data_IF_548115550836
#
_entry.id   IF_548115550836
#
_cell.length_a   1.000
_cell.length_b   1.000
_cell.length_c   1.000
_cell.angle_alpha   90.00
_cell.angle_beta   90.00
_cell.angle_gamma   90.00
#
_symmetry.space_group_name_H-M   'P 1'
#
loop_
_entity.id
_entity.type
_entity.pdbx_description
1 polymer ?
#
# COMPACT_ATOMS: atom_id res chain seq x y z
N UNK A 1 25.38 -34.01 -37.54
CA UNK A 1 25.86 -33.07 -36.99
C UNK A 1 25.30 -31.85 -36.25
N UNK A 2 24.96 -32.29 -35.13
CA UNK A 2 24.59 -31.42 -33.73
C UNK A 2 23.21 -30.59 -33.41
N UNK A 3 22.18 -31.38 -32.78
CA UNK A 3 21.84 -30.74 -31.73
C UNK A 3 21.41 -29.33 -31.57
N UNK A 4 19.78 -29.39 -31.26
CA UNK A 4 19.31 -28.77 -30.81
C UNK A 4 19.52 -27.13 -29.81
N UNK A 5 18.59 -26.25 -29.85
CA UNK A 5 18.59 -25.08 -28.39
C UNK A 5 16.94 -24.38 -28.92
N UNK A 6 16.40 -24.32 -28.11
CA UNK A 6 15.01 -23.15 -28.06
C UNK A 6 15.58 -22.27 -27.34
N UNK A 7 15.62 -21.17 -27.73
CA UNK A 7 14.91 -19.69 -26.89
C UNK A 7 13.92 -19.49 -27.20
N UNK A 8 12.88 -19.69 -25.70
CA UNK A 8 11.83 -18.27 -25.53
C UNK A 8 12.82 -16.96 -24.90
N UNK A 9 11.74 -16.31 -25.54
CA UNK A 9 10.90 -15.04 -24.50
C UNK A 9 9.71 -14.41 -24.98
N UNK A 10 9.12 -15.24 -23.87
CA UNK A 10 7.83 -14.42 -23.63
C UNK A 10 8.12 -13.10 -22.78
N UNK A 11 7.29 -11.88 -22.74
CA UNK A 11 7.00 -11.08 -21.83
C UNK A 11 6.51 -10.42 -22.47
N UNK A 12 5.08 -10.05 -22.20
CA UNK A 12 4.18 -8.46 -21.81
C UNK A 12 4.67 -7.13 -21.53
N UNK A 13 5.10 -6.43 -23.13
CA UNK A 13 4.55 -5.12 -22.57
C UNK A 13 3.00 -4.84 -22.30
N UNK A 14 3.24 -5.03 -20.51
CA UNK A 14 2.00 -4.36 -20.00
C UNK A 14 2.60 -2.74 -19.99
N UNK A 15 2.09 -2.35 -20.19
CA UNK A 15 1.45 -0.84 -20.50
C UNK A 15 0.49 -0.58 -18.99
N UNK A 16 0.84 -0.91 -17.93
CA UNK A 16 -0.08 -0.53 -16.89
C UNK A 16 0.86 1.16 -16.37
N UNK A 17 0.21 1.73 -17.64
CA UNK A 17 -0.16 3.24 -17.22
C UNK A 17 -1.51 3.49 -16.63
N UNK A 18 -1.53 3.01 -15.34
CA UNK A 18 -2.59 3.55 -14.99
C UNK A 18 -2.57 4.68 -15.08
N UNK A 19 -4.18 5.21 -15.65
CA UNK A 19 -3.81 6.95 -15.65
C UNK A 19 -4.62 7.24 -13.97
N UNK A 20 -3.54 7.55 -13.54
CA UNK A 20 -3.60 8.76 -12.27
C UNK A 20 -4.96 9.65 -12.09
N UNK A 21 -5.37 9.64 -11.17
CA UNK A 21 -6.40 10.78 -10.78
C UNK A 21 -7.57 10.39 -10.92
N UNK A 22 -8.31 9.21 -9.76
CA UNK A 22 -9.01 9.30 -9.29
C UNK A 22 -8.95 10.24 -7.77
N UNK A 23 -9.79 11.00 -7.58
CA UNK A 23 -9.91 11.94 -6.94
C UNK A 23 -9.86 10.57 -6.00
N UNK A 24 -9.45 10.63 -5.27
CA UNK A 24 -9.00 9.50 -4.22
C UNK A 24 -10.74 9.93 -2.93
N UNK A 25 -11.37 8.99 -2.90
CA UNK A 25 -12.25 9.46 -1.88
C UNK A 25 -11.68 10.51 -0.22
N UNK A 26 -10.84 9.84 0.25
CA UNK A 26 -9.93 9.92 1.36
C UNK A 26 -9.45 11.62 0.90
N UNK A 27 -9.59 12.51 1.75
CA UNK A 27 -9.37 13.63 2.12
C UNK A 27 -7.65 13.89 2.30
N UNK A 28 -6.58 13.69 1.59
CA UNK A 28 -5.20 13.46 2.22
C UNK A 28 -5.02 14.72 2.16
N UNK A 29 -5.19 16.29 1.67
CA UNK A 29 -4.99 17.19 1.83
C UNK A 29 -4.15 18.35 2.58
N UNK A 30 -3.62 17.41 3.88
CA UNK A 30 -2.68 17.97 4.88
C UNK A 30 -1.68 16.78 4.96
N UNK A 31 -1.29 15.95 4.30
CA UNK A 31 -0.51 14.61 4.33
C UNK A 31 0.79 15.50 3.12
N UNK A 32 1.87 15.26 3.85
CA UNK A 32 3.12 14.93 2.64
C UNK A 32 2.70 14.41 1.49
N UNK A 33 3.82 14.56 0.30
CA UNK A 33 3.39 13.40 -0.41
C UNK A 33 4.04 12.05 -0.29
N UNK A 34 4.74 11.76 0.84
CA UNK A 34 5.00 10.33 0.85
C UNK A 34 3.71 9.95 1.86
N UNK A 35 3.31 10.31 2.44
CA UNK A 35 1.94 9.87 3.13
C UNK A 35 0.74 10.23 2.58
N UNK A 36 0.26 10.27 1.67
CA UNK A 36 -0.65 10.58 0.85
C UNK A 36 -0.75 9.44 -0.09
N UNK A 37 0.79 9.12 -0.70
CA UNK A 37 1.01 7.60 -1.54
C UNK A 37 0.53 6.34 -0.93
N UNK A 38 0.76 6.53 0.59
CA UNK A 38 0.95 5.41 1.51
C UNK A 38 -0.57 5.12 1.74
N UNK A 39 -1.13 6.18 1.94
CA UNK A 39 -2.43 6.42 2.17
C UNK A 39 -3.59 5.62 1.50
N UNK A 40 -3.15 6.95 -0.21
CA UNK A 40 -3.85 5.85 -0.99
C UNK A 40 -3.51 4.19 -1.51
N UNK A 41 -2.30 4.06 -1.33
CA UNK A 41 -1.87 2.56 -1.52
C UNK A 41 -2.68 1.91 -0.37
N UNK A 42 -2.44 2.06 0.56
CA UNK A 42 -3.39 1.04 1.87
C UNK A 42 -5.07 0.88 1.73
N UNK A 43 -5.54 2.23 1.04
CA UNK A 43 -7.08 2.26 0.90
C UNK A 43 -7.24 1.28 -0.11
N UNK A 44 -6.67 1.41 -0.95
CA UNK A 44 -6.57 0.71 -2.78
C UNK A 44 -6.71 -1.09 -2.18
N UNK A 45 -6.23 -1.51 -1.14
CA UNK A 45 -5.73 -2.61 -0.81
C UNK A 45 -6.49 -3.13 0.65
N UNK A 46 -6.64 -2.25 1.10
CA UNK A 46 -8.21 -2.33 2.36
C UNK A 46 -9.16 -3.52 1.79
N UNK A 47 -9.60 -4.21 2.61
CA UNK A 47 -10.79 -5.42 2.35
C UNK A 47 -11.39 -5.24 3.51
N UNK A 48 -11.53 -4.15 4.40
CA UNK A 48 -12.28 -4.06 5.23
C UNK A 48 -13.01 -3.30 5.17
N UNK A 49 -14.09 -3.10 4.68
CA UNK A 49 -14.90 -1.71 3.81
C UNK A 49 -15.49 -1.20 4.72
N UNK A 50 -15.67 -1.14 6.32
CA UNK A 50 -16.12 -0.57 7.19
C UNK A 50 -14.89 0.31 7.54
N UNK A 51 -13.76 -0.15 7.05
CA UNK A 51 -12.62 0.68 7.49
C UNK A 51 -12.59 1.58 6.29
N UNK A 52 -12.72 1.14 5.60
CA UNK A 52 -12.87 2.18 4.10
C UNK A 52 -13.90 3.10 4.42
N UNK A 53 -14.62 2.83 4.60
CA UNK A 53 -16.20 3.58 5.06
C UNK A 53 -15.05 4.96 6.00
N UNK A 54 -15.03 4.21 7.47
CA UNK A 54 -14.89 5.22 7.91
C UNK A 54 -13.12 6.31 7.77
N UNK A 55 -12.29 5.83 6.80
CA UNK A 55 -11.29 6.91 6.10
C UNK A 55 -12.04 7.78 5.27
N UNK A 56 -13.33 7.51 4.54
CA UNK A 56 -13.97 8.60 3.63
C UNK A 56 -15.22 9.33 4.26
N UNK A 57 -14.95 9.21 5.81
CA UNK A 57 -15.74 9.94 6.56
C UNK A 57 -14.93 10.72 6.94
N UNK A 58 -13.69 11.17 7.20
CA UNK A 58 -12.37 11.52 7.84
C UNK A 58 -12.23 13.20 7.32
N UNK A 59 -11.93 13.81 8.23
CA UNK A 59 -11.47 15.12 7.72
C UNK A 59 -10.27 15.08 7.43
N UNK A 60 -9.14 16.06 7.01
CA UNK A 60 -8.43 16.16 6.34
C UNK A 60 -6.83 15.97 7.93
N UNK A 61 -7.49 16.50 8.68
CA UNK A 61 -7.15 16.53 10.23
C UNK A 61 -7.32 15.19 10.95
N UNK A 62 -8.43 14.31 10.09
CA UNK A 62 -8.97 13.49 10.78
C UNK A 62 -7.47 12.02 10.17
N UNK A 63 -7.37 12.06 8.60
CA UNK A 63 -6.66 11.33 8.37
C UNK A 63 -5.22 11.07 9.08
N UNK A 64 -4.67 12.70 8.93
CA UNK A 64 -3.51 13.13 9.41
C UNK A 64 -3.04 12.42 11.02
N UNK A 65 -4.16 12.51 11.99
CA UNK A 65 -4.24 11.85 13.09
C UNK A 65 -4.64 10.34 13.11
N UNK A 66 -5.17 9.83 12.17
CA UNK A 66 -5.50 8.41 12.00
C UNK A 66 -3.99 7.69 11.65
N UNK A 67 -2.93 8.47 10.25
CA UNK A 67 -1.92 7.95 10.34
C UNK A 67 -0.60 7.77 11.16
N UNK A 68 -0.73 9.07 12.01
CA UNK A 68 -0.02 8.81 12.84
C UNK A 68 -0.18 7.88 14.53
N UNK A 69 -1.13 7.79 14.42
CA UNK A 69 -1.60 6.27 14.78
C UNK A 69 -1.27 5.24 14.75
N UNK A 70 -1.54 4.81 13.39
CA UNK A 70 -1.29 3.84 12.55
C UNK A 70 0.77 3.55 12.62
N UNK A 71 1.19 4.44 12.36
CA UNK A 71 2.98 4.67 12.77
C UNK A 71 3.28 3.58 13.52
N UNK A 72 2.91 3.74 14.85
CA UNK A 72 3.69 2.71 15.54
C UNK A 72 3.14 1.04 15.47
N UNK A 73 2.01 1.16 15.15
CA UNK A 73 1.98 -0.66 14.54
C UNK A 73 2.51 -0.62 12.92
N UNK A 74 2.58 -0.11 12.24
CA UNK A 74 2.94 -0.36 10.99
C UNK A 74 4.45 -0.26 11.18
N UNK A 75 5.47 0.56 11.37
CA UNK A 75 7.08 1.31 11.55
C UNK A 75 7.38 0.29 12.96
N UNK A 76 6.40 -0.68 13.68
CA UNK A 76 6.84 -0.96 14.86
C UNK A 76 7.49 -2.62 14.91
N UNK A 77 6.84 -3.51 15.43
CA UNK A 77 7.27 -4.98 14.94
C UNK A 77 6.61 -5.76 13.70
N UNK A 78 7.40 -5.88 12.86
CA UNK A 78 7.69 -6.62 12.00
C UNK A 78 6.44 -7.75 11.78
N UNK A 79 7.06 -8.51 12.75
CA UNK A 79 6.17 -10.07 12.89
C UNK A 79 4.43 -9.77 13.43
N UNK A 80 4.64 -8.67 14.09
CA UNK A 80 3.32 -8.36 14.82
C UNK A 80 2.24 -7.70 13.30
N UNK A 81 3.13 -6.82 12.70
CA UNK A 81 2.80 -6.35 11.22
C UNK A 81 2.59 -7.66 10.15
N UNK A 82 3.26 -8.32 10.15
CA UNK A 82 2.51 -9.47 9.42
C UNK A 82 1.16 -10.38 9.54
N UNK A 83 1.31 -10.50 10.74
CA UNK A 83 0.41 -11.36 11.03
C UNK A 83 -1.18 -10.57 11.35
N UNK A 84 -1.23 -9.37 11.31
CA UNK A 84 -2.28 -8.48 11.34
C UNK A 84 -2.84 -8.75 9.98
N UNK A 85 -1.98 -8.40 8.73
CA UNK A 85 -2.18 -8.58 7.73
C UNK A 85 -2.87 -9.37 7.16
N UNK A 86 -2.38 -10.98 7.44
CA UNK A 86 -2.76 -12.24 7.63
C UNK A 86 -4.22 -12.14 8.03
N UNK A 87 -4.35 -12.00 9.11
CA UNK A 87 -5.97 -11.98 9.49
C UNK A 87 -6.53 -10.87 9.02
N UNK A 88 -6.23 -9.84 8.31
CA UNK A 88 -7.00 -8.87 7.90
C UNK A 88 -7.24 -9.00 5.98
N UNK A 89 -6.41 -10.62 5.92
CA UNK A 89 -7.13 -11.41 4.86
C UNK A 89 -6.16 -11.22 3.39
N UNK A 90 -4.61 -10.35 3.88
CA UNK A 90 -3.76 -9.70 2.74
C UNK A 90 -3.47 -11.08 2.20
N UNK A 91 -2.75 -11.47 0.51
CA UNK A 91 -1.95 -11.95 0.54
C UNK A 91 -0.46 -12.20 0.48
N UNK A 92 0.30 -13.45 0.69
CA UNK A 92 1.67 -12.73 0.97
C UNK A 92 2.37 -12.33 0.09
N UNK A 93 2.26 -11.46 -1.06
CA UNK A 93 2.63 -10.95 -1.72
C UNK A 93 2.34 -9.24 -1.49
N UNK A 94 1.31 -9.03 -1.35
CA UNK A 94 0.48 -7.72 -1.04
C UNK A 94 1.18 -7.43 0.72
N UNK A 95 1.38 -8.14 1.59
CA UNK A 95 2.08 -8.11 2.88
C UNK A 95 3.52 -7.63 2.77
N UNK A 96 3.99 -8.20 2.06
CA UNK A 96 5.19 -8.06 1.75
C UNK A 96 6.03 -6.46 0.57
N UNK A 97 4.78 -6.19 0.02
CA UNK A 97 4.51 -4.89 -0.84
C UNK A 97 3.96 -3.97 0.24
N UNK A 98 3.37 -4.41 0.90
CA UNK A 98 2.71 -3.41 2.11
C UNK A 98 3.85 -3.26 3.07
N UNK A 99 4.67 -3.58 3.87
CA UNK A 99 5.95 -3.74 4.45
C UNK A 99 6.47 -2.87 3.78
N UNK A 100 7.43 -2.97 2.47
CA UNK A 100 8.22 -2.35 1.82
C UNK A 100 7.77 -0.98 1.53
N UNK A 101 6.37 -0.28 1.17
CA UNK A 101 5.96 0.67 0.74
C UNK A 101 5.77 1.60 2.25
N UNK A 102 5.74 0.62 2.91
CA UNK A 102 5.14 1.37 4.71
C UNK A 102 6.60 1.80 5.43
N UNK A 103 8.13 1.07 5.18
CA UNK A 103 9.15 1.07 5.68
C UNK A 103 10.02 2.28 4.55
N UNK A 104 9.24 2.41 3.21
CA UNK A 104 9.76 3.51 2.68
C UNK A 104 9.19 5.02 2.75
N UNK A 105 8.10 4.61 3.08
CA UNK A 105 7.06 6.22 2.65
C UNK A 105 6.75 6.89 4.08
N UNK A 106 6.62 5.65 5.48
CA UNK A 106 5.95 6.61 6.49
C UNK A 106 6.91 6.34 7.34
N UNK A 107 7.81 4.79 7.68
CA UNK A 107 8.50 4.65 9.02
C UNK A 107 10.16 4.95 9.02
N UNK A 108 10.82 5.52 7.97
CA UNK A 108 12.51 5.69 7.99
C UNK A 108 12.29 7.20 8.63
N UNK A 109 13.16 7.95 9.50
CA UNK A 109 13.41 8.79 9.66
C UNK A 109 13.81 9.64 8.63
N UNK A 110 13.37 11.29 8.45
CA UNK A 110 14.19 12.08 7.23
C UNK A 110 14.86 13.09 7.86
#
# INVERSE_FOLDING_TARGET
MKKAHICLVVACTLMVASCGGSEAPINTSRLTDREKEWVEFSYAHEKNEDVKRTWEGLTADGVKAYLDRQRSVVCGDTAALMQSLKEAGWEAGDMQEYKEKSDQLICSPF
#
